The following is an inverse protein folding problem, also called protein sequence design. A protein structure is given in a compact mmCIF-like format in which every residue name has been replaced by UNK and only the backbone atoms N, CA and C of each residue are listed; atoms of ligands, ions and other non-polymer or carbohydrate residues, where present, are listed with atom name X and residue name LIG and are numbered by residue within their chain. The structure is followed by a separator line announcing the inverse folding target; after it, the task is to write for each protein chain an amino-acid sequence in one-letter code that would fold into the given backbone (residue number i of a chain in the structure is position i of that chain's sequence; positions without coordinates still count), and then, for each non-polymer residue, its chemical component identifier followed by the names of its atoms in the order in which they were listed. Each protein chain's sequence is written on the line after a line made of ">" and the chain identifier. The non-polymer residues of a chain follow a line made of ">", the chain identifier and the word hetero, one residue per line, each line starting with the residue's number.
data_IF_613814814452
#
_entry.id   IF_613814814452
#
_cell.length_a   1.000
_cell.length_b   1.000
_cell.length_c   1.000
_cell.angle_alpha   90.00
_cell.angle_beta   90.00
_cell.angle_gamma   90.00
#
_symmetry.space_group_name_H-M   'P 1'
#
loop_
_entity.id
_entity.type
_entity.pdbx_description
1 polymer ?
#
# COMPACT_ATOMS: atom_id res chain seq x y z
N UNK A 1 -33.65 -11.63 -22.45
CA UNK A 1 -33.08 -9.92 -22.07
C UNK A 1 -31.75 -10.21 -21.23
N UNK A 2 -31.20 -9.30 -22.14
CA UNK A 2 -29.30 -9.78 -21.34
C UNK A 2 -29.33 -9.26 -19.80
N UNK A 3 -29.66 -10.07 -18.78
CA UNK A 3 -29.14 -9.34 -17.71
C UNK A 3 -27.95 -8.93 -17.73
N UNK A 4 -27.58 -7.66 -17.30
CA UNK A 4 -26.31 -7.27 -17.33
C UNK A 4 -25.51 -7.67 -16.07
N UNK A 5 -24.50 -7.92 -16.19
CA UNK A 5 -23.74 -8.82 -15.55
C UNK A 5 -23.17 -7.51 -14.51
N UNK A 6 -23.05 -8.01 -13.15
CA UNK A 6 -22.95 -7.30 -11.83
C UNK A 6 -21.58 -7.62 -11.32
N UNK A 7 -20.95 -6.73 -11.10
CA UNK A 7 -19.89 -7.08 -9.86
C UNK A 7 -19.69 -5.97 -8.91
N UNK A 8 -19.26 -6.56 -7.66
CA UNK A 8 -19.14 -5.39 -6.71
C UNK A 8 -17.56 -5.23 -5.89
N UNK A 9 -17.29 -4.19 -5.83
CA UNK A 9 -15.78 -3.88 -5.27
C UNK A 9 -16.05 -3.21 -3.65
N UNK A 10 -14.96 -3.91 -2.96
CA UNK A 10 -15.28 -3.63 -1.48
C UNK A 10 -14.15 -3.18 -1.32
N UNK A 11 -13.73 -1.92 -0.59
CA UNK A 11 -12.46 -1.52 0.30
C UNK A 11 -13.13 -0.90 1.74
N UNK A 12 -12.73 -0.91 2.71
CA UNK A 12 -12.84 -0.61 3.89
C UNK A 12 -12.19 1.18 4.00
N UNK A 13 -11.50 1.40 2.84
CA UNK A 13 -11.21 2.74 2.72
C UNK A 13 -10.80 3.47 1.13
N UNK A 14 -11.15 4.36 0.94
CA UNK A 14 -10.88 4.94 -0.27
C UNK A 14 -10.05 5.37 -0.65
N UNK A 15 -8.31 5.50 0.31
CA UNK A 15 -7.39 6.00 0.41
C UNK A 15 -6.32 4.50 -0.18
N UNK A 16 -7.03 3.34 -0.58
CA UNK A 16 -5.97 2.34 -1.24
C UNK A 16 -6.43 1.87 -2.15
N UNK A 17 -7.67 2.46 -3.04
CA UNK A 17 -8.14 1.85 -4.15
C UNK A 17 -7.30 1.97 -5.84
N UNK A 18 -6.35 2.51 -5.37
CA UNK A 18 -5.66 2.52 -6.98
C UNK A 18 -5.89 1.31 -7.59
N UNK A 19 -5.70 0.17 -6.75
CA UNK A 19 -5.65 -1.21 -7.38
C UNK A 19 -6.91 -1.78 -7.84
N UNK A 20 -8.25 -1.48 -7.10
CA UNK A 20 -9.21 -2.02 -7.29
C UNK A 20 -9.75 -1.20 -8.56
N UNK A 21 -9.50 0.22 -8.84
CA UNK A 21 -9.30 0.90 -10.33
C UNK A 21 -9.11 0.16 -11.45
N UNK A 22 -7.95 -0.34 -11.50
CA UNK A 22 -7.34 -1.70 -12.29
C UNK A 22 -8.27 -2.51 -12.38
N UNK A 23 -8.81 -2.93 -11.70
CA UNK A 23 -9.54 -4.12 -11.86
C UNK A 23 -10.96 -3.94 -12.07
N UNK A 24 -11.54 -2.87 -11.79
CA UNK A 24 -12.34 -2.44 -12.37
C UNK A 24 -12.57 -1.60 -13.69
N UNK A 25 -11.51 -1.43 -14.35
CA UNK A 25 -11.12 -0.93 -15.83
C UNK A 25 -11.56 -2.17 -16.50
N UNK A 26 -10.80 -3.37 -15.95
CA UNK A 26 -10.90 -4.52 -16.44
C UNK A 26 -12.05 -5.51 -16.55
N UNK A 27 -13.05 -5.38 -15.49
CA UNK A 27 -14.53 -6.00 -15.11
C UNK A 27 -15.36 -5.51 -15.86
N UNK A 28 -15.19 -3.79 -16.31
CA UNK A 28 -16.07 -2.90 -17.16
C UNK A 28 -15.19 -3.21 -18.95
N UNK A 29 -14.27 -3.51 -18.59
CA UNK A 29 -14.11 -3.89 -20.52
C UNK A 29 -14.55 -5.61 -20.82
N UNK A 30 -15.28 -5.97 -19.93
CA UNK A 30 -15.58 -7.84 -20.06
C UNK A 30 -17.22 -7.14 -19.45
N UNK A 31 -17.68 -5.99 -19.88
CA UNK A 31 -19.41 -5.80 -20.12
C UNK A 31 -20.20 -5.93 -18.43
N UNK A 32 -19.21 -5.85 -17.26
CA UNK A 32 -19.97 -5.63 -16.03
C UNK A 32 -20.03 -4.42 -15.62
N UNK A 33 -21.57 -4.25 -15.02
CA UNK A 33 -21.63 -3.06 -14.40
C UNK A 33 -20.90 -3.19 -13.21
N UNK A 34 -20.29 -1.96 -12.29
CA UNK A 34 -19.47 -1.98 -10.99
C UNK A 34 -20.09 -1.11 -10.25
N UNK A 35 -20.15 -1.15 -9.34
CA UNK A 35 -20.44 -0.76 -7.76
C UNK A 35 -19.40 -1.03 -6.77
N UNK A 36 -18.98 0.09 -6.12
CA UNK A 36 -17.95 0.62 -5.40
C UNK A 36 -19.18 0.44 -3.73
N UNK A 37 -18.01 -0.08 -2.52
CA UNK A 37 -18.69 -0.30 -1.01
C UNK A 37 -17.37 0.09 -0.52
N UNK A 38 -17.84 1.32 0.44
CA UNK A 38 -16.61 2.06 1.48
C UNK A 38 -17.61 2.33 2.45
N UNK A 39 -16.10 2.45 3.58
CA UNK A 39 -16.99 3.31 4.86
C UNK A 39 -17.11 3.97 4.56
N UNK A 40 -17.59 5.24 5.73
CA UNK A 40 -17.97 6.31 5.26
C UNK A 40 -16.78 6.93 6.34
N UNK A 41 -15.86 6.19 6.94
CA UNK A 41 -15.12 6.63 7.91
C UNK A 41 -13.56 6.95 7.60
N UNK A 42 -13.16 7.71 7.48
CA UNK A 42 -11.76 8.14 7.22
C UNK A 42 -10.67 7.67 8.06
N UNK A 43 -9.96 6.89 7.67
CA UNK A 43 -8.98 6.70 8.86
C UNK A 43 -7.24 7.67 9.32
N UNK A 44 -7.43 8.14 8.12
CA UNK A 44 -6.42 9.03 8.60
C UNK A 44 -6.87 10.20 9.03
N UNK A 45 -7.90 11.02 8.61
CA UNK A 45 -8.43 12.23 9.54
C UNK A 45 -9.22 12.02 10.43
N UNK A 46 -9.18 10.94 10.72
CA UNK A 46 -10.41 9.79 11.74
C UNK A 46 -12.03 10.89 11.80
N UNK A 47 -12.26 11.20 10.78
CA UNK A 47 -13.60 11.61 10.54
C UNK A 47 -14.46 10.90 9.54
N UNK A 48 -15.93 10.80 9.56
CA UNK A 48 -16.99 10.82 8.95
C UNK A 48 -16.82 11.56 7.15
N UNK A 49 -16.75 11.05 6.33
CA UNK A 49 -16.80 11.31 4.85
C UNK A 49 -17.29 11.35 3.98
N UNK A 50 -17.71 11.85 2.95
CA UNK A 50 -18.67 11.81 1.71
C UNK A 50 -17.88 11.05 0.77
N UNK A 51 -18.19 10.44 -0.27
CA UNK A 51 -17.12 9.47 -1.02
C UNK A 51 -17.80 10.12 -2.52
N UNK A 52 -16.79 10.84 -3.40
CA UNK A 52 -16.84 11.21 -4.17
C UNK A 52 -17.11 10.61 -5.81
N UNK A 53 -16.90 9.34 -5.77
CA UNK A 53 -16.97 8.37 -6.92
C UNK A 53 -18.37 7.77 -6.70
N UNK A 54 -18.64 8.04 -8.45
CA UNK A 54 -19.59 7.96 -8.97
C UNK A 54 -20.16 6.72 -8.56
N UNK A 55 -21.64 6.54 -7.97
CA UNK A 55 -22.08 5.39 -7.81
C UNK A 55 -21.49 4.20 -6.88
N UNK A 56 -20.61 4.96 -5.76
CA UNK A 56 -20.18 4.57 -4.68
C UNK A 56 -20.95 3.98 -3.38
N UNK A 57 -21.02 3.28 -2.69
CA UNK A 57 -22.24 3.07 -1.55
C UNK A 57 -21.12 3.06 -0.51
N UNK A 58 -21.70 4.22 0.63
CA UNK A 58 -20.80 4.10 1.84
C UNK A 58 -21.66 3.29 2.96
N UNK A 59 -21.03 2.75 4.08
CA UNK A 59 -21.57 1.65 4.63
C UNK A 59 -20.96 2.40 6.23
N UNK A 60 -22.05 2.95 6.81
CA UNK A 60 -22.32 3.74 7.89
C UNK A 60 -21.28 3.04 9.24
N UNK A 61 -20.12 2.89 9.55
CA UNK A 61 -19.33 2.31 11.01
C UNK A 61 -19.13 3.12 11.82
N UNK A 62 -18.71 2.56 13.12
CA UNK A 62 -18.26 3.53 13.86
C UNK A 62 -17.12 3.96 14.36
N UNK A 63 -16.79 5.57 14.55
CA UNK A 63 -15.60 5.62 14.68
C UNK A 63 -14.82 5.08 15.56
N UNK A 64 -13.08 5.61 15.22
CA UNK A 64 -12.06 5.43 15.92
C UNK A 64 -10.84 6.39 16.06
N UNK A 65 -10.45 6.26 17.17
CA UNK A 65 -9.13 7.51 17.28
C UNK A 65 -7.69 6.77 16.97
N UNK A 66 -7.51 5.61 17.51
CA UNK A 66 -6.14 4.97 17.60
C UNK A 66 -6.35 4.09 16.48
N UNK A 67 -5.56 3.72 15.82
CA UNK A 67 -5.03 2.46 14.78
C UNK A 67 -4.56 1.17 15.29
N UNK A 68 -4.28 1.02 16.71
CA UNK A 68 -4.07 -0.03 16.97
C UNK A 68 -5.20 -0.04 18.19
N UNK A 69 -6.36 -0.21 18.00
CA UNK A 69 -7.44 -0.08 19.10
C UNK A 69 -9.08 -1.21 18.72
N UNK A 70 -9.35 -2.06 19.92
CA UNK A 70 -10.43 -2.80 19.80
C UNK A 70 -11.60 -1.81 18.79
N UNK A 71 -11.95 -0.98 18.90
CA UNK A 71 -12.48 0.22 17.93
C UNK A 71 -12.75 -0.26 16.77
N UNK A 72 -11.22 -0.14 16.31
CA UNK A 72 -10.76 0.20 14.67
C UNK A 72 -10.99 -1.71 14.43
N UNK A 73 -11.62 -2.55 15.28
CA UNK A 73 -11.20 -4.31 15.04
C UNK A 73 -12.34 -3.85 14.62
N UNK A 74 -13.40 -3.43 15.65
CA UNK A 74 -14.84 -3.33 15.44
C UNK A 74 -15.69 -2.91 14.56
N UNK A 75 -14.92 -1.58 14.04
CA UNK A 75 -15.30 -0.85 12.55
C UNK A 75 -14.96 -1.99 11.65
N UNK A 76 -14.12 -2.28 11.55
CA UNK A 76 -13.75 -3.05 10.17
C UNK A 76 -14.61 -4.49 9.92
N UNK A 77 -14.80 -4.73 11.63
CA UNK A 77 -16.20 -6.04 11.58
C UNK A 77 -17.27 -5.50 11.13
N UNK A 78 -17.83 -4.59 11.73
CA UNK A 78 -18.96 -3.77 11.48
C UNK A 78 -19.27 -3.14 9.89
N UNK A 79 -18.57 -2.90 8.90
CA UNK A 79 -18.22 -2.48 7.76
C UNK A 79 -18.36 -4.23 6.92
N UNK A 80 -17.50 -5.17 7.43
CA UNK A 80 -17.55 -6.52 6.50
C UNK A 80 -18.89 -6.95 6.79
N UNK A 81 -19.80 -7.13 7.97
CA UNK A 81 -20.97 -7.45 8.51
C UNK A 81 -22.30 -6.91 7.56
N UNK A 82 -22.08 -5.98 7.61
CA UNK A 82 -22.90 -4.55 7.40
C UNK A 82 -23.09 -4.49 5.52
N UNK A 83 -21.96 -4.68 4.94
CA UNK A 83 -21.78 -4.82 3.30
C UNK A 83 -22.37 -6.44 2.71
N UNK A 84 -21.62 -7.37 3.92
CA UNK A 84 -22.54 -8.51 3.23
C UNK A 84 -23.89 -9.42 3.46
N UNK A 85 -24.81 -8.20 4.69
CA UNK A 85 -25.86 -7.96 4.89
C UNK A 85 -26.58 -7.43 3.78
N UNK A 86 -25.77 -6.56 2.81
CA UNK A 86 -26.91 -5.90 1.96
C UNK A 86 -26.31 -6.84 0.48
N UNK A 87 -25.68 -7.58 0.32
CA UNK A 87 -25.39 -7.96 -1.11
C UNK A 87 -26.04 -9.18 -0.87
N UNK A 88 -26.65 -9.91 0.24
CA UNK A 88 -27.40 -11.19 0.52
C UNK A 88 -28.88 -10.95 0.10
N UNK A 89 -29.51 -9.55 -0.30
CA UNK A 89 -30.40 -9.01 -0.48
C UNK A 89 -30.63 -8.85 -1.91
N UNK A 90 -29.26 -9.06 -2.83
CA UNK A 90 -29.32 -8.82 -4.40
C UNK A 90 -27.63 -9.33 -4.60
N UNK A 91 -27.70 -10.56 -5.08
CA UNK A 91 -25.83 -11.21 -4.95
C UNK A 91 -25.48 -10.51 -6.13
N UNK A 92 -23.98 -10.29 -6.50
CA UNK A 92 -23.59 -10.25 -7.66
C UNK A 92 -23.14 -11.50 -8.23
N UNK A 93 -22.99 -11.02 -9.73
CA UNK A 93 -21.89 -12.37 -10.07
C UNK A 93 -20.52 -12.29 -9.80
N UNK A 94 -19.80 -11.40 -9.38
CA UNK A 94 -18.67 -10.85 -8.88
C UNK A 94 -18.59 -10.16 -7.72
N UNK A 95 -17.52 -10.76 -6.91
CA UNK A 95 -17.15 -9.48 -5.59
C UNK A 95 -16.26 -9.59 -5.12
N UNK A 96 -14.88 -8.46 -5.60
CA UNK A 96 -14.16 -8.31 -5.10
C UNK A 96 -13.99 -7.93 -3.84
N UNK A 97 -13.31 -8.48 -3.07
CA UNK A 97 -12.87 -7.51 -1.18
C UNK A 97 -11.31 -7.85 -1.51
N UNK A 98 -10.78 -6.72 -0.87
CA UNK A 98 -9.47 -5.54 -0.75
C UNK A 98 -9.30 -6.07 0.93
N UNK A 99 -8.76 -6.84 1.00
CA UNK A 99 -7.68 -7.49 2.31
C UNK A 99 -6.83 -6.28 2.61
N UNK A 100 -6.70 -5.66 3.55
CA UNK A 100 -7.33 -6.04 4.69
C UNK A 100 -8.53 -5.20 4.96
N UNK A 101 -10.07 -4.75 5.64
CA UNK A 101 -9.42 -5.89 7.17
C UNK A 101 -9.32 -6.87 6.63
N UNK A 102 -9.16 -8.38 7.37
CA UNK A 102 -8.75 -9.64 7.30
C UNK A 102 -10.88 -10.31 7.73
N UNK A 103 -11.95 -9.68 8.37
CA UNK A 103 -13.15 -9.50 8.33
C UNK A 103 -14.03 -9.79 6.77
N UNK A 104 -13.07 -9.24 6.14
CA UNK A 104 -14.36 -8.98 5.07
C UNK A 104 -14.13 -10.45 4.19
N UNK A 105 -12.60 -11.22 4.47
CA UNK A 105 -12.24 -12.78 4.08
C UNK A 105 -13.61 -13.89 5.35
N UNK A 106 -13.44 -13.42 6.09
CA UNK A 106 -15.10 -14.14 7.33
C UNK A 106 -16.03 -14.01 6.68
N UNK A 107 -16.64 -13.05 6.56
CA UNK A 107 -17.66 -12.84 5.74
C UNK A 107 -18.00 -12.93 4.21
N UNK A 108 -17.37 -12.61 3.32
CA UNK A 108 -17.16 -13.53 1.83
C UNK A 108 -17.36 -14.66 1.75
N UNK A 109 -16.49 -15.75 2.83
CA UNK A 109 -16.60 -16.95 2.56
C UNK A 109 -18.00 -17.28 3.13
N UNK A 110 -18.30 -16.82 3.51
CA UNK A 110 -19.71 -17.44 4.43
C UNK A 110 -21.01 -16.84 3.56
N UNK A 111 -20.31 -15.63 2.70
CA UNK A 111 -21.71 -15.19 1.84
C UNK A 111 -21.21 -16.34 0.40
N UNK A 112 -20.30 -16.41 -0.38
CA UNK A 112 -19.91 -17.57 -1.06
C UNK A 112 -20.52 -18.82 -0.62
N UNK A 113 -20.23 -18.89 0.75
CA UNK A 113 -21.05 -20.88 0.61
C UNK A 113 -22.98 -21.08 0.37
N UNK A 114 -23.28 -19.74 0.72
CA UNK A 114 -25.05 -19.64 0.48
C UNK A 114 -25.06 -19.03 -0.95
N UNK A 115 -24.33 -18.67 -1.56
CA UNK A 115 -24.32 -17.92 -3.37
C UNK A 115 -22.82 -18.41 -3.77
N UNK A 116 -23.27 -20.19 -4.39
CA UNK A 116 -21.46 -20.45 -4.83
C UNK A 116 -21.61 -20.21 -6.51
N UNK A 117 -22.99 -19.44 -6.92
CA UNK A 117 -22.68 -18.77 -8.27
C UNK A 117 -21.93 -17.27 -8.45
N UNK A 118 -21.98 -17.16 -7.70
CA UNK A 118 -21.18 -15.97 -7.34
C UNK A 118 -19.46 -16.13 -7.47
N UNK A 119 -19.09 -15.81 -8.02
CA UNK A 119 -17.39 -15.10 -8.13
C UNK A 119 -16.76 -14.25 -6.96
N UNK A 120 -16.02 -14.64 -6.33
CA UNK A 120 -15.19 -14.30 -4.96
C UNK A 120 -14.01 -14.39 -5.31
N UNK A 121 -13.56 -12.93 -5.40
CA UNK A 121 -12.05 -12.14 -5.43
C UNK A 121 -11.58 -11.88 -3.87
N UNK A 122 -10.17 -12.55 -4.03
CA UNK A 122 -9.73 -12.04 -2.76
C UNK A 122 -8.44 -10.94 -2.70
N UNK A 123 -8.85 -9.58 -2.93
CA UNK A 123 -7.13 -8.87 -3.18
C UNK A 123 -6.50 -8.48 -2.29
N UNK A 124 -5.05 -8.80 -2.35
CA UNK A 124 -4.31 -9.08 -0.92
C UNK A 124 -3.47 -7.58 -0.75
N UNK A 125 -3.89 -6.61 -0.66
CA UNK A 125 -2.86 -5.28 -0.65
C UNK A 125 -1.71 -5.14 0.77
N UNK A 126 -2.11 -5.67 1.92
CA UNK A 126 -1.37 -5.51 2.67
C UNK A 126 -1.23 -6.69 3.66
N UNK A 127 -0.75 -7.19 4.38
CA UNK A 127 -0.17 -8.65 5.07
C UNK A 127 -1.01 -7.82 6.84
N UNK A 128 -1.97 -7.65 7.13
CA UNK A 128 -2.21 -7.70 8.55
C UNK A 128 -1.96 -8.72 9.36
N UNK A 129 -2.48 -9.30 10.32
CA UNK A 129 -1.17 -7.94 11.34
C UNK A 129 0.15 -8.29 10.55
N UNK A 130 0.88 -8.83 10.52
CA UNK A 130 2.16 -9.32 9.79
C UNK A 130 3.02 -7.87 9.69
N UNK A 131 1.95 -6.95 9.03
CA UNK A 131 3.01 -5.61 8.28
C UNK A 131 3.06 -4.62 9.54
N UNK A 132 2.48 -4.65 10.48
CA UNK A 132 2.57 -4.10 11.94
C UNK A 132 3.78 -3.96 12.32
N UNK A 133 4.73 -3.39 13.09
CA UNK A 133 5.92 -2.95 13.58
C UNK A 133 5.57 -2.82 14.76
N UNK A 134 5.78 -4.55 15.34
CA UNK A 134 5.39 -4.93 16.77
C UNK A 134 6.14 -5.18 17.76
N UNK A 135 7.56 -4.65 17.40
CA UNK A 135 8.86 -4.46 18.11
C UNK A 135 8.94 -5.25 19.51
N UNK A 136 9.40 -5.24 20.08
CA UNK A 136 9.31 -5.82 21.70
C UNK A 136 8.16 -6.20 21.95
N UNK A 137 7.14 -5.83 21.82
CA UNK A 137 5.64 -6.60 22.27
C UNK A 137 4.87 -8.23 21.44
N UNK A 138 5.76 -8.14 20.10
CA UNK A 138 5.24 -9.22 19.30
C UNK A 138 5.24 -10.40 20.44
N UNK A 139 5.75 -11.03 20.26
CA UNK A 139 5.22 -12.06 21.52
C UNK A 139 4.37 -12.03 22.57
N UNK A 140 3.53 -10.76 23.27
CA UNK A 140 2.59 -10.25 23.84
C UNK A 140 1.57 -10.23 23.11
N UNK A 141 1.74 -10.05 22.18
CA UNK A 141 0.33 -10.23 20.92
C UNK A 141 0.20 -11.10 20.17
N UNK A 142 1.33 -12.20 19.63
CA UNK A 142 1.07 -13.28 18.84
C UNK A 142 -0.16 -13.99 19.03
N UNK A 143 -0.69 -14.25 19.93
CA UNK A 143 -2.22 -14.80 20.41
C UNK A 143 -3.43 -14.00 19.42
N UNK A 144 -3.15 -12.57 19.79
CA UNK A 144 -4.41 -12.24 19.39
C UNK A 144 -3.80 -11.52 17.63
N UNK A 145 -2.88 -11.21 17.39
CA UNK A 145 -3.00 -11.43 16.18
C UNK A 145 -2.46 -13.05 14.90
N UNK A 146 -2.24 -13.86 15.84
CA UNK A 146 -2.57 -15.34 14.77
C UNK A 146 -3.98 -15.20 14.90
N UNK A 147 -4.67 -14.91 16.14
CA UNK A 147 -6.26 -14.94 15.44
C UNK A 147 -7.19 -14.10 14.52
N UNK A 148 -6.19 -13.03 14.25
CA UNK A 148 -6.32 -11.79 13.45
C UNK A 148 -6.30 -12.36 11.91
N UNK A 149 -5.02 -12.90 11.90
CA UNK A 149 -4.43 -13.20 10.62
C UNK A 149 -5.21 -14.52 10.43
N UNK A 150 -5.84 -15.46 10.93
CA UNK A 150 -6.74 -16.60 11.19
C UNK A 150 -8.08 -16.12 10.57
N UNK A 151 -8.12 -14.78 10.46
CA UNK A 151 -9.68 -14.38 9.67
C UNK A 151 -9.34 -14.35 8.26
N UNK A 152 -7.94 -14.27 7.84
CA UNK A 152 -7.89 -14.53 6.36
C UNK A 152 -7.23 -15.54 5.90
N UNK A 153 -6.39 -16.71 6.62
CA UNK A 153 -5.87 -17.10 6.28
C UNK A 153 -6.89 -18.29 5.61
N UNK A 154 -7.72 -19.11 6.84
CA UNK A 154 -8.68 -20.03 7.02
C UNK A 154 -9.62 -19.87 5.99
N UNK A 155 -10.16 -18.84 5.82
CA UNK A 155 -11.21 -18.36 4.63
C UNK A 155 -10.44 -18.09 2.82
N UNK A 156 -9.24 -18.07 2.89
CA UNK A 156 -8.65 -17.84 1.57
C UNK A 156 -9.51 -18.68 0.16
N UNK A 157 -9.12 -19.98 0.84
CA UNK A 157 -9.81 -21.22 -0.19
C UNK A 157 -11.28 -20.87 -0.63
N UNK A 158 -12.36 -20.17 0.22
CA UNK A 158 -13.21 -20.04 -0.17
C UNK A 158 -13.50 -18.81 -1.62
N UNK A 159 -11.80 -18.53 -1.81
CA UNK A 159 -12.20 -17.60 -3.13
C UNK A 159 -12.20 -18.30 -4.22
N UNK A 160 -12.71 -18.02 -5.59
CA UNK A 160 -12.43 -18.45 -6.87
C UNK A 160 -10.85 -18.12 -7.34
N UNK A 161 -10.24 -16.92 -7.27
CA UNK A 161 -9.29 -16.17 -6.98
C UNK A 161 -8.51 -15.46 -5.88
N UNK A 162 -6.60 -15.43 -6.10
CA UNK A 162 -6.27 -14.53 -4.50
C UNK A 162 -5.49 -13.71 -5.47
N UNK A 163 -5.52 -12.53 -5.18
CA UNK A 163 -4.29 -11.66 -5.83
C UNK A 163 -3.73 -10.83 -4.98
N UNK A 164 -2.50 -11.33 -4.15
CA UNK A 164 -1.85 -10.80 -3.53
C UNK A 164 -0.99 -9.61 -4.26
N UNK A 165 -0.23 -8.70 -3.65
CA UNK A 165 0.41 -7.79 -4.03
C UNK A 165 1.54 -7.97 -5.01
N UNK A 166 2.06 -8.86 -4.10
CA UNK A 166 3.90 -9.11 -4.40
C UNK A 166 4.09 -10.68 -4.22
N UNK A 167 5.01 -11.00 -4.35
CA UNK A 167 5.52 -12.64 -4.40
C UNK A 167 5.72 -13.09 -2.91
N UNK A 168 5.90 -11.81 -2.13
CA UNK A 168 6.43 -12.62 -0.34
C UNK A 168 5.22 -12.32 -0.51
N UNK A 169 4.01 -12.12 -0.38
CA UNK A 169 2.63 -12.02 -0.01
C UNK A 169 2.57 -13.56 -0.44
N UNK A 170 2.69 -13.93 -1.50
CA UNK A 170 2.07 -15.40 -1.57
C UNK A 170 3.14 -16.55 -1.17
N UNK A 171 4.29 -16.43 -1.12
CA UNK A 171 5.12 -17.17 -0.33
C UNK A 171 4.48 -17.61 0.76
N UNK A 172 4.25 -16.04 1.67
CA UNK A 172 3.51 -16.61 3.37
C UNK A 172 2.73 -16.70 3.62
N UNK A 173 1.19 -17.18 2.09
CA UNK A 173 0.21 -17.42 2.04
C UNK A 173 0.00 -19.20 1.78
N UNK A 174 1.22 -19.46 1.49
CA UNK A 174 1.51 -20.93 0.30
C UNK A 174 0.19 -20.77 -0.60
N UNK A 175 0.54 -19.67 -1.55
CA UNK A 175 -0.34 -19.49 -2.60
C UNK A 175 0.62 -19.42 -4.19
N UNK A 176 0.84 -19.98 -4.96
CA UNK A 176 1.24 -19.47 -6.25
C UNK A 176 1.61 -18.36 -6.36
N UNK A 177 3.29 -18.03 -7.30
CA UNK A 177 3.93 -16.49 -7.31
C UNK A 177 3.41 -15.86 -7.96
N UNK A 178 2.64 -16.92 -9.26
CA UNK A 178 2.05 -16.06 -10.39
C UNK A 178 0.29 -15.77 -10.42
N UNK A 179 -0.04 -15.71 -8.95
CA UNK A 179 -0.75 -15.26 -8.43
C UNK A 179 -0.86 -13.33 -7.62
N UNK A 180 0.20 -13.33 -7.92
CA UNK A 180 0.83 -11.82 -7.92
C UNK A 180 0.70 -11.35 -8.65
N UNK A 181 0.38 -9.41 -8.64
CA UNK A 181 -0.45 -8.21 -9.51
C UNK A 181 0.53 -7.76 -8.79
N UNK A 182 1.30 -6.62 -9.85
CA UNK A 182 2.14 -5.86 -9.04
C UNK A 182 1.50 -4.41 -9.44
N UNK A 183 1.29 -3.61 -8.50
CA UNK A 183 0.54 -2.20 -8.93
C UNK A 183 1.45 -1.62 -9.58
N UNK A 184 1.55 -1.54 -11.07
CA UNK A 184 2.37 -0.18 -12.10
C UNK A 184 1.48 1.02 -12.43
N UNK A 185 2.29 2.32 -11.58
CA UNK A 185 2.12 3.36 -12.51
C UNK A 185 2.08 3.40 -14.23
N UNK A 186 0.86 4.33 -14.76
CA UNK A 186 1.64 4.60 -15.91
C UNK A 186 2.29 5.86 -15.89
N UNK A 187 3.45 6.13 -16.56
CA UNK A 187 3.96 7.49 -17.06
C UNK A 187 3.00 8.20 -17.69
N UNK A 188 3.17 9.33 -17.29
CA UNK A 188 2.92 10.06 -18.64
C UNK A 188 3.60 10.49 -19.96
N UNK A 189 2.96 9.88 -21.08
CA UNK A 189 4.03 9.87 -22.39
C UNK A 189 4.33 11.00 -22.71
N UNK A 190 3.45 12.07 -22.14
CA UNK A 190 4.21 13.68 -22.52
C UNK A 190 5.01 14.21 -21.91
N UNK A 191 5.21 13.43 -20.53
CA UNK A 191 6.85 13.92 -19.52
C UNK A 191 7.80 12.77 -19.96
N UNK A 192 8.27 14.16 -21.10
CA UNK A 192 10.09 13.65 -20.83
C UNK A 192 10.58 13.64 -19.44
N UNK A 193 11.41 12.26 -19.45
CA UNK A 193 12.26 12.97 -18.46
C UNK A 193 13.56 13.79 -18.57
N UNK A 194 13.76 14.86 -18.84
CA UNK A 194 15.29 15.37 -18.05
C UNK A 194 15.30 15.18 -17.18
N UNK A 195 16.74 14.63 -16.77
CA UNK A 195 17.37 14.50 -15.74
C UNK A 195 18.54 15.61 -15.56
N UNK A 196 18.07 16.48 -14.48
CA UNK A 196 18.87 17.67 -14.30
C UNK A 196 19.42 17.22 -12.89
N UNK A 197 20.55 16.63 -13.21
CA UNK A 197 21.23 15.63 -12.67
C UNK A 197 22.68 16.70 -12.26
N UNK A 198 22.98 17.71 -10.76
CA UNK A 198 24.05 17.67 -10.86
C UNK A 198 25.72 17.07 -10.68
N UNK A 199 26.64 17.71 -11.24
CA UNK A 199 27.85 16.56 -11.09
C UNK A 199 28.73 17.23 -9.68
N UNK A 200 28.76 18.04 -9.26
CA UNK A 200 29.51 19.00 -7.81
C UNK A 200 29.20 18.12 -6.44
N UNK A 201 27.60 17.39 -6.91
CA UNK A 201 27.11 16.84 -5.61
C UNK A 201 26.45 15.92 -5.80
N UNK A 202 25.68 15.26 -4.42
CA UNK A 202 24.54 14.18 -4.68
C UNK A 202 23.07 15.08 -4.23
N UNK A 203 21.90 14.64 -4.90
CA UNK A 203 20.90 15.10 -4.67
C UNK A 203 20.09 13.59 -4.48
N UNK A 204 19.25 14.11 -3.57
CA UNK A 204 18.71 12.32 -3.38
C UNK A 204 17.51 12.56 -2.79
N UNK A 205 15.85 11.64 -2.81
CA UNK A 205 14.77 12.17 -2.88
C UNK A 205 14.63 11.18 -1.61
N UNK A 206 13.94 11.58 -0.10
CA UNK A 206 12.59 10.57 0.25
C UNK A 206 11.24 11.09 0.22
N UNK A 207 10.30 10.09 -0.44
CA UNK A 207 9.19 10.12 -0.60
C UNK A 207 8.48 9.61 0.16
N UNK A 208 7.09 9.89 0.94
CA UNK A 208 6.14 9.30 1.99
C UNK A 208 6.13 9.68 2.96
N UNK A 209 4.83 8.73 4.14
CA UNK A 209 5.19 8.90 5.27
C UNK A 209 6.18 8.69 6.23
N UNK A 210 6.76 9.10 7.03
CA UNK A 210 7.30 9.15 7.84
C UNK A 210 7.01 8.66 9.26
N UNK A 211 6.91 7.02 9.24
CA UNK A 211 6.45 6.71 10.26
C UNK A 211 7.11 5.87 11.22
N UNK A 212 6.77 4.78 12.10
CA UNK A 212 7.93 3.63 12.84
C UNK A 212 7.79 2.70 12.21
N UNK A 213 7.67 2.71 10.71
CA UNK A 213 7.95 1.45 9.06
C UNK A 213 9.29 2.05 8.81
N UNK A 214 10.11 3.78 8.86
CA UNK A 214 11.42 3.85 8.05
C UNK A 214 12.13 3.53 8.98
N UNK A 215 13.42 3.56 8.59
CA UNK A 215 14.28 3.03 9.18
C UNK A 215 15.27 4.20 8.89
N UNK A 216 15.00 5.28 9.76
CA UNK A 216 15.87 6.94 9.99
C UNK A 216 17.62 6.07 9.97
N UNK A 217 17.85 5.49 10.92
CA UNK A 217 19.44 5.15 10.90
C UNK A 217 20.06 4.67 9.74
N UNK A 218 19.71 3.85 9.30
CA UNK A 218 19.70 3.59 7.60
C UNK A 218 20.37 4.44 6.95
N UNK A 219 19.01 5.27 6.60
CA UNK A 219 18.88 7.05 5.66
C UNK A 219 20.26 7.60 6.49
N UNK A 220 20.28 7.53 7.84
CA UNK A 220 21.41 8.53 8.22
C UNK A 220 22.84 8.16 8.03
N UNK A 221 23.11 6.66 8.21
CA UNK A 221 24.01 6.21 7.96
C UNK A 221 24.63 6.05 6.67
N UNK A 222 23.28 5.87 5.80
CA UNK A 222 24.08 6.03 3.98
C UNK A 222 24.30 7.35 3.59
N UNK A 223 23.34 8.11 4.30
CA UNK A 223 23.75 9.94 4.13
C UNK A 223 25.13 10.04 4.37
N UNK A 224 25.49 9.78 5.93
CA UNK A 224 26.95 9.96 6.33
C UNK A 224 28.33 9.52 5.52
N UNK A 225 28.00 8.48 4.89
CA UNK A 225 28.56 7.40 4.03
C UNK A 225 28.65 8.40 2.85
N UNK A 226 27.75 8.58 1.71
CA UNK A 226 27.88 9.58 0.56
C UNK A 226 28.59 10.81 0.51
N UNK A 227 28.03 11.68 2.30
CA UNK A 227 28.56 13.32 2.30
C UNK A 227 30.04 13.15 3.03
N UNK A 228 30.89 11.85 3.08
CA UNK A 228 31.92 12.19 2.90
C UNK A 228 32.76 11.69 1.53
N UNK A 229 32.12 11.66 0.61
CA UNK A 229 32.34 11.44 -0.89
C UNK A 229 32.36 12.95 -2.01
N UNK A 230 30.74 13.41 -1.95
CA UNK A 230 30.76 14.74 -2.26
C UNK A 230 29.35 15.74 -1.65
N UNK A 231 29.42 16.51 -1.75
CA UNK A 231 28.17 17.52 -1.09
C UNK A 231 27.07 16.45 -1.59
N UNK A 232 26.02 16.41 -0.08
CA UNK A 232 24.76 15.91 -0.26
C UNK A 232 23.71 16.56 -0.27
N UNK A 233 22.56 16.65 -0.95
CA UNK A 233 21.55 17.38 -0.56
C UNK A 233 20.38 16.30 -0.92
N UNK A 234 19.26 16.78 0.49
CA UNK A 234 17.89 15.62 0.50
C UNK A 234 17.03 16.18 0.57
N UNK A 235 16.62 16.28 -0.47
CA UNK A 235 14.86 16.57 -0.55
C UNK A 235 13.78 16.03 0.34
N UNK A 236 12.77 15.93 0.94
CA UNK A 236 12.24 14.96 1.85
C UNK A 236 10.82 15.50 1.41
N UNK A 237 9.82 15.36 0.64
CA UNK A 237 8.45 15.01 0.24
C UNK A 237 7.68 13.98 0.86
N UNK A 238 6.93 14.63 2.45
CA UNK A 238 5.89 13.37 3.07
C UNK A 238 6.23 14.68 4.69
N UNK A 239 5.74 13.48 5.20
CA UNK A 239 5.30 14.37 6.77
C UNK A 239 5.14 13.26 7.76
N UNK A 240 5.27 13.13 8.82
CA UNK A 240 4.76 12.23 10.01
C UNK A 240 5.51 11.86 11.13
N UNK A 241 4.61 11.17 12.24
CA UNK A 241 5.57 11.30 13.63
C UNK A 241 7.06 11.34 13.82
N UNK A 242 7.58 10.33 13.02
CA UNK A 242 9.14 10.58 12.78
C UNK A 242 9.77 11.48 11.79
N UNK A 243 9.11 12.60 11.40
CA UNK A 243 9.58 13.88 10.47
C UNK A 243 10.66 14.59 11.08
N UNK A 244 10.39 14.96 12.26
CA UNK A 244 11.62 16.00 13.27
C UNK A 244 12.86 15.27 13.61
N UNK A 245 12.70 13.48 13.70
CA UNK A 245 13.69 13.05 13.63
C UNK A 245 14.60 12.46 12.44
N UNK A 246 14.13 12.18 11.17
CA UNK A 246 14.35 12.49 10.40
C UNK A 246 15.24 13.30 9.80
N UNK A 247 14.46 14.29 9.62
CA UNK A 247 15.02 15.81 9.43
C UNK A 247 16.44 16.03 9.90
N UNK A 248 16.11 15.74 11.62
CA UNK A 248 17.88 16.05 12.03
C UNK A 248 18.85 14.99 12.31
N UNK A 249 18.26 13.75 11.78
CA UNK A 249 19.32 12.39 11.37
C UNK A 249 20.18 13.18 10.02
N UNK A 250 19.65 13.77 9.12
CA UNK A 250 20.23 13.81 7.98
C UNK A 250 21.28 15.33 7.79
N UNK A 251 20.53 16.10 8.99
CA UNK A 251 21.90 17.20 9.07
C UNK A 251 22.84 16.75 10.24
N UNK A 252 22.79 16.07 11.10
CA UNK A 252 23.55 15.24 11.61
C UNK A 252 24.85 14.46 10.74
N UNK A 253 24.07 14.01 9.56
CA UNK A 253 25.12 12.79 8.36
C UNK A 253 25.83 13.77 7.76
N UNK A 254 25.56 15.11 7.57
CA UNK A 254 26.39 16.26 6.99
C UNK A 254 25.46 16.88 5.74
N UNK A 255 24.12 16.00 5.22
CA UNK A 255 23.33 16.90 4.18
C UNK A 255 22.57 18.15 4.50
N UNK A 256 22.55 18.70 3.63
CA UNK A 256 22.06 19.85 3.24
C UNK A 256 20.33 19.16 3.30
N UNK A 257 19.26 19.75 3.90
CA UNK A 257 18.11 19.34 3.89
C UNK A 257 17.01 20.12 3.75
N UNK A 258 16.03 20.19 2.12
CA UNK A 258 14.93 20.34 1.62
C UNK A 258 13.98 19.96 2.03
N UNK A 259 13.01 20.81 3.04
CA UNK A 259 11.45 19.83 3.18
C UNK A 259 10.40 20.47 2.69
N UNK A 260 10.01 19.41 1.96
CA UNK A 260 8.93 20.56 1.23
C UNK A 260 7.48 20.00 1.93
N UNK A 261 7.38 19.06 2.92
CA UNK A 261 5.95 18.57 3.37
C UNK A 261 5.35 17.77 2.38
N UNK A 262 3.75 17.61 2.67
CA UNK A 262 3.25 17.14 1.86
C UNK A 262 2.86 17.14 0.41
N UNK A 263 3.50 16.63 -0.42
CA UNK A 263 3.26 17.10 -2.18
C UNK A 263 2.63 16.38 -2.70
N UNK A 264 1.16 16.71 -3.13
CA UNK A 264 0.53 15.69 -4.01
C UNK A 264 0.27 16.05 -5.26
N UNK A 265 0.82 17.11 -5.38
CA UNK A 265 0.56 17.41 -7.23
C UNK A 265 1.97 16.55 -7.93
N UNK A 266 1.76 15.68 -8.63
CA UNK A 266 2.80 15.08 -9.67
C UNK A 266 3.67 16.36 -10.45
N UNK A 267 3.21 17.05 -10.91
CA UNK A 267 4.38 18.28 -11.89
C UNK A 267 5.43 18.81 -10.71
N UNK A 268 4.93 18.70 -9.42
CA UNK A 268 5.97 19.39 -8.82
C UNK A 268 6.79 17.98 -7.73
N UNK A 269 5.94 17.12 -7.89
CA UNK A 269 7.15 15.53 -7.66
C UNK A 269 8.08 15.61 -8.81
N UNK A 270 7.55 15.62 -9.96
CA UNK A 270 8.22 14.80 -10.56
C UNK A 270 9.52 16.16 -11.15
N UNK A 271 9.12 17.44 -10.97
CA UNK A 271 10.54 18.16 -10.94
C UNK A 271 11.41 18.09 -9.73
N UNK A 272 10.64 17.90 -8.78
CA UNK A 272 12.06 17.45 -7.34
C UNK A 272 12.63 16.33 -7.93
N UNK A 273 12.26 15.59 -8.34
CA UNK A 273 12.68 14.04 -8.53
C UNK A 273 13.55 14.25 -9.88
N UNK A 274 13.39 14.74 -10.56
CA UNK A 274 14.55 14.98 -11.88
C UNK A 274 15.69 15.50 -11.96
N UNK A 275 15.90 16.09 -10.44
CA UNK A 275 17.06 16.78 -9.72
C UNK A 275 17.95 15.73 -9.10
N UNK A 276 17.46 14.54 -8.91
CA UNK A 276 17.40 13.29 -7.79
C UNK A 276 18.49 12.61 -8.70
N UNK A 277 19.10 11.98 -8.03
CA UNK A 277 20.18 10.71 -8.51
C UNK A 277 19.32 9.22 -8.14
N UNK A 278 19.23 9.67 -6.69
CA UNK A 278 18.22 8.57 -6.18
C UNK A 278 17.65 8.51 -4.95
N UNK A 279 16.45 8.29 -5.01
CA UNK A 279 15.34 7.53 -3.93
C UNK A 279 15.35 6.84 -2.96
N UNK A 280 14.90 7.22 -1.63
CA UNK A 280 15.39 6.29 -0.52
C UNK A 280 14.47 4.96 -0.24
N UNK A 281 14.57 4.03 -0.62
CA UNK A 281 13.34 2.64 -0.15
C UNK A 281 14.00 2.00 1.25
N UNK A 282 14.37 2.73 2.15
CA UNK A 282 14.74 2.16 3.44
C UNK A 282 13.99 1.57 4.60
N UNK A 283 13.34 0.80 4.62
CA UNK A 283 12.49 0.37 5.81
C UNK A 283 13.15 -0.81 7.15
N UNK A 284 12.79 -0.41 8.09
CA UNK A 284 13.18 -1.27 8.99
C UNK A 284 12.98 -2.54 8.85
N UNK A 285 13.61 -3.97 8.96
CA UNK A 285 13.80 -5.67 8.63
C UNK A 285 12.93 -6.59 9.07
N UNK A 286 11.99 -6.08 10.40
CA UNK A 286 11.07 -6.38 10.81
C UNK A 286 9.93 -5.95 9.80
N UNK A 287 9.55 -5.24 8.95
CA UNK A 287 8.49 -5.16 8.05
C UNK A 287 8.43 -5.95 7.13
N UNK A 288 7.02 -7.08 6.82
CA UNK A 288 6.82 -7.44 5.56
C UNK A 288 6.11 -6.67 4.47
N UNK A 289 7.54 -6.66 3.78
CA UNK A 289 6.72 -5.42 2.50
C UNK A 289 7.73 -6.34 1.20
N UNK A 290 6.88 -6.51 0.49
CA UNK A 290 7.49 -6.73 -0.92
C UNK A 290 8.22 -5.56 -1.83
N UNK A 291 7.08 -5.04 -1.89
CA UNK A 291 6.73 -3.79 -2.87
C UNK A 291 6.31 -2.74 -2.36
N UNK A 292 7.16 -1.69 -2.47
CA UNK A 292 6.47 -0.40 -1.81
C UNK A 292 5.74 0.71 -2.61
N UNK A 293 4.46 1.10 -2.23
CA UNK A 293 4.17 2.39 -3.28
C UNK A 293 5.04 3.58 -3.81
N UNK A 294 6.19 3.81 -3.13
CA UNK A 294 7.37 4.93 -2.74
C UNK A 294 8.02 4.40 -3.77
N UNK A 295 8.84 2.85 -4.25
CA UNK A 295 9.32 2.35 -5.44
C UNK A 295 8.25 2.69 -6.46
N UNK A 296 7.16 2.38 -6.41
CA UNK A 296 5.97 2.64 -7.82
C UNK A 296 6.21 4.23 -7.93
N UNK A 297 6.26 4.90 -7.20
CA UNK A 297 6.42 6.83 -7.43
C UNK A 297 7.27 7.04 -7.51
N UNK A 298 8.92 6.35 -7.49
CA UNK A 298 9.88 6.91 -7.83
C UNK A 298 10.45 6.24 -9.25
N UNK A 299 9.90 5.55 -9.61
CA UNK A 299 10.33 4.99 -11.05
C UNK A 299 9.00 5.01 -12.01
N UNK A 300 7.96 5.61 -11.51
CA UNK A 300 7.01 6.14 -12.69
C UNK A 300 7.42 7.81 -12.88
N UNK A 301 8.39 8.45 -11.96
CA UNK A 301 9.50 9.58 -12.45
C UNK A 301 10.92 9.28 -12.30
N UNK A 302 11.16 8.06 -13.43
CA UNK A 302 12.74 7.30 -13.53
C UNK A 302 13.68 8.01 -12.53
N UNK A 303 13.47 7.42 -11.11
CA UNK A 303 14.15 7.94 -10.27
C UNK A 303 14.23 6.36 -9.34
N UNK A 304 15.78 6.27 -9.66
CA UNK A 304 16.46 4.80 -9.35
C UNK A 304 16.11 4.77 -8.12
N UNK A 305 16.53 3.37 -7.18
CA UNK A 305 16.28 3.76 -5.84
C UNK A 305 17.78 3.27 -5.32
N UNK A 306 17.75 3.84 -3.58
CA UNK A 306 18.73 2.76 -2.95
C UNK A 306 18.12 1.58 -1.59
N UNK A 307 17.76 0.73 -2.10
CA UNK A 307 17.21 -0.25 -1.49
C UNK A 307 17.76 -1.00 -0.23
N UNK A 308 17.01 -1.24 0.65
CA UNK A 308 17.33 -2.69 1.53
C UNK A 308 16.11 -3.10 2.09
N UNK A 309 15.03 -3.24 0.98
CA UNK A 309 13.81 -4.32 0.92
C UNK A 309 14.35 -5.55 0.19
N UNK A 310 14.17 -6.30 1.35
CA UNK A 310 14.31 -7.65 0.32
C UNK A 310 13.10 -8.38 -0.52
N UNK A 311 13.41 -9.75 -1.15
CA UNK A 311 12.44 -9.98 -1.96
C UNK A 311 12.37 -9.06 -3.19
N UNK A 312 11.03 -9.11 -3.46
CA UNK A 312 10.69 -8.46 -4.69
C UNK A 312 11.57 -7.17 -5.21
N UNK A 313 11.19 -6.02 -4.41
CA UNK A 313 11.85 -5.14 -4.29
C UNK A 313 13.20 -5.31 -5.03
N UNK A 314 13.94 -6.24 -4.08
CA UNK A 314 15.29 -6.53 -4.17
C UNK A 314 15.57 -7.19 -5.85
N UNK A 315 15.07 -8.26 -5.88
CA UNK A 315 14.78 -8.67 -7.53
C UNK A 315 14.85 -7.89 -8.25
N UNK A 316 13.79 -7.02 -8.10
CA UNK A 316 13.11 -5.84 -9.13
C UNK A 316 14.56 -4.88 -9.66
N UNK A 317 15.18 -4.36 -8.57
CA UNK A 317 16.47 -3.28 -8.39
C UNK A 317 17.47 -4.07 -9.49
N UNK A 318 17.56 -5.72 -8.95
CA UNK A 318 18.67 -6.22 -9.49
C UNK A 318 18.27 -6.46 -11.19
N UNK A 319 17.18 -7.22 -11.48
CA UNK A 319 16.82 -7.34 -12.61
C UNK A 319 16.86 -6.58 -13.91
N UNK A 320 15.75 -5.41 -12.90
CA UNK A 320 15.63 -4.34 -14.25
C UNK A 320 16.58 -3.24 -14.21
N UNK A 321 17.29 -3.07 -13.37
CA UNK A 321 18.95 -2.15 -13.24
C UNK A 321 18.51 -1.15 -12.35
N UNK A 322 17.17 -0.72 -11.72
CA UNK A 322 16.32 0.58 -11.24
C UNK A 322 16.90 1.06 -10.02
N UNK A 323 18.35 0.78 -10.00
CA UNK A 323 18.85 1.00 -8.60
C UNK A 323 19.70 0.35 -8.20
N UNK A 324 20.43 0.92 -6.53
CA UNK A 324 21.74 -0.20 -5.94
C UNK A 324 20.82 -0.84 -4.60
N UNK A 325 20.48 -2.31 -4.44
CA UNK A 325 20.39 -2.86 -3.19
C UNK A 325 21.52 -2.73 -2.67
N UNK A 326 21.59 -1.90 -1.22
CA UNK A 326 22.59 -1.44 -0.18
C UNK A 326 22.66 -2.31 0.11
N UNK A 327 23.84 -3.25 0.73
CA UNK A 327 23.42 -3.93 1.76
C UNK A 327 23.91 -3.81 3.38
N UNK A 328 23.29 -4.56 4.35
CA UNK A 328 23.71 -4.41 5.74
C UNK A 328 25.08 -3.87 6.01
#
# INVERSE_FOLDING_TARGET
>A
MHTTKRAVLLSCSDHYNHRLYVIDGYLRSLGYETVYYTSDFDHTSKKVFRCTVPGCRQIHVRPYQKNLSLSRILSHRDFARLVFRELEQDPPDVVVAQLPPNYLAHYAARFKARHPETRLIFEIFDMWPETFPSGSMKRLLALPFSVWAGLRDKNLSAADRVIPECRLFCRKLGLPEENAIYLASRRDPNQTPEAHLRSDGLDLCYLGAINNVVNVDAIADLTAQLARLKPVTVHVIGDGEKCPQLLQALRDAGAEVDWLGVVFDESRKHEVMSRCHFGFNLMKPDVCVGLTMKSVDYFRHDLPILNIIPADTAELVDREQVGLNVGE
#
